data_IF_667101467016
#
_entry.id   IF_667101467016
#
_cell.length_a   1.000
_cell.length_b   1.000
_cell.length_c   1.000
_cell.angle_alpha   90.00
_cell.angle_beta   90.00
_cell.angle_gamma   90.00
#
_symmetry.space_group_name_H-M   'P 1'
#
loop_
_entity.id
_entity.type
_entity.pdbx_description
1 polymer ?
#
# COMPACT_ATOMS: atom_id res chain seq x y z
N UNK A 1 7.29 -4.93 -18.43
CA UNK A 1 7.22 -3.53 -19.41
C UNK A 1 7.03 -2.57 -18.74
N UNK A 2 7.92 -0.76 -18.87
CA UNK A 2 7.53 0.28 -18.60
C UNK A 2 6.12 0.54 -18.45
N UNK A 3 5.17 0.87 -17.58
CA UNK A 3 3.88 1.49 -17.76
C UNK A 3 3.04 0.01 -17.65
N UNK A 4 3.34 -0.92 -17.86
CA UNK A 4 2.83 -2.12 -17.17
C UNK A 4 1.70 -2.16 -16.22
N UNK A 5 0.32 -2.44 -15.86
CA UNK A 5 -0.51 -2.40 -14.52
C UNK A 5 0.41 -0.91 -13.73
N UNK A 6 0.31 0.32 -14.72
CA UNK A 6 0.19 2.04 -14.15
C UNK A 6 -0.99 1.81 -13.42
N UNK A 7 -1.31 2.83 -12.53
CA UNK A 7 -1.90 3.46 -11.75
C UNK A 7 -2.22 4.70 -12.48
N UNK A 8 -3.65 5.35 -12.06
CA UNK A 8 -3.88 6.80 -12.79
C UNK A 8 -4.82 6.97 -11.52
N UNK A 9 -4.58 7.97 -10.79
CA UNK A 9 -5.90 9.12 -10.22
C UNK A 9 -6.60 10.34 -11.09
N UNK A 10 -8.19 10.18 -11.69
CA UNK A 10 -8.21 11.38 -12.02
C UNK A 10 -9.40 11.82 -11.00
N UNK A 11 -9.30 12.92 -11.00
CA UNK A 11 -10.87 13.85 -10.22
C UNK A 11 -11.31 15.00 -10.90
N UNK A 12 -12.35 14.59 -10.38
CA UNK A 12 -13.08 16.20 -11.20
C UNK A 12 -12.58 17.39 -11.03
N UNK A 13 -13.32 18.47 -12.24
CA UNK A 13 -11.96 19.46 -12.16
C UNK A 13 -12.77 20.60 -11.65
N UNK A 14 -13.40 20.32 -10.30
CA UNK A 14 -14.23 21.14 -8.87
C UNK A 14 -13.03 20.55 -8.02
N UNK A 15 -12.32 20.06 -7.99
CA UNK A 15 -10.96 19.53 -6.83
C UNK A 15 -9.87 20.07 -7.49
N UNK A 16 -9.27 20.14 -6.26
CA UNK A 16 -7.65 20.95 -6.59
C UNK A 16 -6.96 19.64 -6.11
N UNK A 17 -5.94 18.88 -6.74
CA UNK A 17 -5.04 18.30 -6.02
C UNK A 17 -4.09 19.20 -6.10
N UNK A 18 -3.76 18.93 -4.54
CA UNK A 18 -2.34 19.49 -4.07
C UNK A 18 -0.92 18.84 -4.46
N UNK A 19 -0.96 18.88 -5.45
CA UNK A 19 0.77 18.65 -6.41
C UNK A 19 1.76 18.77 -5.61
N UNK A 20 1.91 19.74 -4.79
CA UNK A 20 3.17 20.08 -4.22
C UNK A 20 3.74 18.90 -2.81
N UNK A 21 2.38 18.61 -2.23
CA UNK A 21 1.95 17.80 -1.30
C UNK A 21 2.23 16.50 -1.77
N UNK A 22 2.15 15.70 -2.84
CA UNK A 22 1.90 14.16 -3.27
C UNK A 22 3.07 13.92 -3.08
N UNK A 23 2.79 12.60 -1.91
CA UNK A 23 3.65 11.94 -1.78
C UNK A 23 4.20 10.53 -2.18
N UNK A 24 4.89 10.19 -3.28
CA UNK A 24 5.30 8.60 -3.28
C UNK A 24 6.10 7.84 -2.37
N UNK A 25 6.09 6.44 -2.62
CA UNK A 25 6.75 5.30 -1.47
C UNK A 25 7.37 4.41 -3.16
N UNK A 26 7.18 4.50 -4.25
CA UNK A 26 8.06 3.80 -4.83
C UNK A 26 9.46 3.32 -4.69
N UNK A 27 9.77 3.66 -4.30
CA UNK A 27 11.39 3.23 -3.91
C UNK A 27 11.94 2.94 -2.50
N UNK A 28 10.22 3.11 -1.58
CA UNK A 28 10.88 2.20 -0.17
C UNK A 28 10.63 0.88 -0.13
N UNK A 29 12.00 0.39 0.31
CA UNK A 29 12.68 -0.61 0.90
C UNK A 29 11.50 -1.92 1.63
N UNK A 30 11.74 -3.19 1.05
CA UNK A 30 10.70 -4.23 1.50
C UNK A 30 11.16 -3.92 2.95
N UNK A 31 12.85 -4.42 3.47
CA UNK A 31 12.88 -4.71 4.83
C UNK A 31 13.05 -3.64 5.50
N UNK A 32 12.54 -2.00 4.94
CA UNK A 32 12.12 -1.25 5.89
C UNK A 32 10.88 -1.60 6.52
N UNK A 33 9.91 -2.56 6.23
CA UNK A 33 9.03 -2.61 7.02
C UNK A 33 9.38 -3.71 8.12
N UNK A 34 8.80 -2.83 9.65
CA UNK A 34 9.36 -3.45 10.47
C UNK A 34 8.46 -4.70 10.85
N UNK A 35 9.25 -6.06 10.86
CA UNK A 35 8.42 -7.30 11.09
C UNK A 35 7.84 -7.69 10.13
N UNK A 36 8.87 -7.41 8.72
CA UNK A 36 8.57 -7.57 7.41
C UNK A 36 8.01 -9.35 6.99
N UNK A 37 7.49 -9.55 5.80
CA UNK A 37 7.42 -10.93 5.80
C UNK A 37 8.34 -11.20 4.39
N UNK A 38 9.44 -11.68 4.61
CA UNK A 38 10.22 -11.39 3.30
C UNK A 38 10.33 -13.08 3.86
N UNK A 39 10.60 -13.92 2.10
CA UNK A 39 10.56 -15.30 2.85
C UNK A 39 11.80 -15.85 3.33
N UNK A 40 11.87 -17.04 3.88
CA UNK A 40 13.34 -17.79 3.89
C UNK A 40 13.43 -18.60 3.24
N UNK A 41 14.49 -19.44 2.82
CA UNK A 41 14.65 -20.67 2.03
C UNK A 41 13.54 -21.74 3.17
N UNK A 42 14.13 -22.98 3.18
CA UNK A 42 13.49 -23.80 3.50
C UNK A 42 14.51 -24.20 4.84
N UNK A 43 16.11 -24.36 4.27
CA UNK A 43 16.91 -24.07 5.55
C UNK A 43 17.20 -22.99 6.24
N UNK A 44 16.08 -21.91 6.33
CA UNK A 44 16.77 -21.10 7.21
C UNK A 44 17.50 -19.83 6.95
N UNK A 45 17.96 -19.85 5.08
CA UNK A 45 19.06 -18.78 4.72
C UNK A 45 17.94 -17.92 4.56
N UNK A 46 18.56 -16.55 4.15
CA UNK A 46 17.76 -15.69 3.47
C UNK A 46 17.08 -15.94 2.17
N UNK A 47 16.23 -15.37 1.73
CA UNK A 47 15.23 -15.64 0.24
C UNK A 47 16.14 -14.64 -0.63
N UNK A 48 16.57 -13.62 -0.34
CA UNK A 48 17.06 -12.56 -1.11
C UNK A 48 18.70 -12.25 -0.47
N UNK A 49 19.39 -12.22 -1.42
CA UNK A 49 21.02 -11.65 -0.76
C UNK A 49 20.81 -10.33 -0.19
N UNK A 50 21.38 -9.86 0.67
CA UNK A 50 21.83 -8.29 1.09
C UNK A 50 22.12 -7.62 -0.32
N UNK A 51 22.46 -7.85 -1.18
CA UNK A 51 22.56 -6.78 -2.44
C UNK A 51 21.43 -6.49 -2.94
N UNK A 52 20.62 -7.77 -3.32
CA UNK A 52 19.27 -7.62 -3.71
C UNK A 52 18.05 -6.69 -3.00
N UNK A 53 18.30 -7.08 -1.56
CA UNK A 53 17.35 -6.19 -0.52
C UNK A 53 17.84 -4.82 -0.69
N UNK A 54 18.91 -4.53 -0.95
CA UNK A 54 19.13 -2.74 -1.28
C UNK A 54 18.63 -2.13 -2.39
N UNK A 55 17.82 -2.96 -3.08
CA UNK A 55 17.38 -2.42 -4.27
C UNK A 55 16.39 -3.00 -4.29
N UNK A 56 15.72 -3.84 -3.47
CA UNK A 56 13.86 -4.86 -3.63
C UNK A 56 13.40 -3.90 -3.06
N UNK A 57 12.61 -3.04 -3.60
CA UNK A 57 11.55 -2.22 -3.19
C UNK A 57 10.04 -2.92 -2.63
N UNK A 58 9.49 -2.25 -1.40
CA UNK A 58 8.09 -3.04 -1.19
C UNK A 58 7.26 -3.11 -2.38
N UNK A 59 7.06 -1.93 -2.62
CA UNK A 59 6.09 -1.53 -4.06
C UNK A 59 5.92 -2.59 -5.24
N UNK A 60 5.59 -3.29 -5.60
CA UNK A 60 5.65 -4.12 -7.03
C UNK A 60 5.41 -2.79 -8.02
N UNK A 61 4.07 -1.98 -7.96
CA UNK A 61 3.87 -0.59 -8.93
C UNK A 61 4.35 0.67 -7.70
N UNK A 62 3.54 1.11 -7.29
CA UNK A 62 3.47 2.38 -6.33
C UNK A 62 3.11 2.36 -5.36
N UNK A 63 2.78 3.02 -4.11
CA UNK A 63 1.95 3.88 -3.21
C UNK A 63 1.81 5.10 -3.17
N UNK A 64 0.56 5.60 -3.01
CA UNK A 64 0.95 7.35 -3.29
C UNK A 64 -0.17 7.57 -2.53
N UNK A 65 0.28 8.81 -1.49
CA UNK A 65 -0.37 9.71 -1.12
C UNK A 65 -1.26 11.02 -1.75
N UNK A 66 -2.45 11.14 -2.17
CA UNK A 66 -2.84 12.14 -3.15
C UNK A 66 -3.83 13.02 -2.26
N UNK A 67 -2.88 14.48 -1.48
CA UNK A 67 -4.04 15.21 -1.24
C UNK A 67 -4.86 15.89 -2.65
N UNK A 68 -5.82 16.04 -2.04
CA UNK A 68 -7.28 16.99 -3.35
C UNK A 68 -8.29 17.54 -1.56
N UNK A 69 -8.00 18.27 -2.42
CA UNK A 69 -8.94 19.96 -1.92
C UNK A 69 -10.23 19.70 -2.20
N UNK A 70 -11.19 19.87 -1.68
CA UNK A 70 -12.57 19.92 -1.44
C UNK A 70 -13.32 21.70 -1.84
N UNK A 71 -14.15 21.67 -2.34
CA UNK A 71 -15.13 23.06 -2.84
C UNK A 71 -15.42 23.94 -1.14
N UNK A 72 -15.65 22.65 -0.28
CA UNK A 72 -15.35 23.61 1.22
C UNK A 72 -14.02 23.76 1.98
N UNK A 73 -12.97 23.21 1.03
CA UNK A 73 -11.85 24.07 1.79
C UNK A 73 -11.23 23.35 2.16
N UNK A 74 -11.58 21.37 2.87
CA UNK A 74 -11.09 20.70 3.78
C UNK A 74 -10.09 19.56 2.30
N UNK A 75 -9.51 18.86 3.09
CA UNK A 75 -8.79 18.20 2.54
C UNK A 75 -9.12 16.65 2.49
N UNK A 76 -8.84 16.05 1.60
CA UNK A 76 -8.84 14.51 1.87
C UNK A 76 -7.69 13.82 1.11
N UNK A 77 -7.18 12.73 1.85
CA UNK A 77 -5.79 11.96 1.16
C UNK A 77 -6.76 10.59 0.27
N UNK A 78 -6.39 10.75 -0.90
CA UNK A 78 -6.08 9.42 -1.33
C UNK A 78 -5.17 8.78 -1.65
N UNK A 79 -5.16 7.73 -0.51
CA UNK A 79 -3.94 6.91 -1.04
C UNK A 79 -4.44 5.34 -1.37
N UNK A 80 -3.65 5.88 -2.55
CA UNK A 80 -3.65 4.67 -3.90
C UNK A 80 -2.40 3.94 -3.59
N UNK A 81 -2.86 2.52 -3.97
CA UNK A 81 -2.00 0.92 -4.44
C UNK A 81 -2.45 -0.03 -5.42
N UNK A 82 -1.60 -0.67 -5.74
CA UNK A 82 -1.90 -1.47 -6.75
C UNK A 82 -1.25 -2.76 -5.85
N UNK A 83 -1.05 -3.50 -4.92
CA UNK A 83 -0.04 -4.29 -4.85
C UNK A 83 -0.01 -5.31 -5.54
N UNK A 84 1.22 -6.56 -5.07
CA UNK A 84 1.59 -7.54 -5.61
C UNK A 84 0.27 -8.90 -5.72
N UNK A 85 -0.17 -9.26 -6.48
CA UNK A 85 -1.60 -10.02 -6.95
C UNK A 85 -0.92 -11.77 -5.58
N UNK A 86 -1.61 -11.71 -4.90
CA UNK A 86 -0.94 -12.99 -3.65
C UNK A 86 -0.92 -14.76 -4.61
N UNK A 87 -0.62 -14.48 -5.86
CA UNK A 87 -0.83 -15.91 -6.45
C UNK A 87 0.93 -15.68 -7.52
N UNK A 88 0.81 -16.78 -8.10
CA UNK A 88 2.04 -17.23 -9.46
C UNK A 88 3.10 -17.30 -8.81
N UNK A 89 3.22 -17.71 -7.55
CA UNK A 89 4.20 -18.02 -6.80
C UNK A 89 4.86 -19.61 -6.46
N UNK A 90 5.93 -19.74 -5.89
CA UNK A 90 6.21 -21.21 -4.87
C UNK A 90 5.38 -21.22 -3.86
N UNK A 91 6.09 -22.53 -3.49
CA UNK A 91 5.70 -22.54 -1.56
C UNK A 91 6.20 -21.62 -0.76
N UNK A 92 6.91 -20.82 -0.96
CA UNK A 92 7.93 -19.96 -0.01
C UNK A 92 6.58 -18.67 -0.22
N UNK A 93 5.47 -18.48 -1.07
CA UNK A 93 4.56 -17.54 -0.90
C UNK A 93 5.37 -16.06 -0.73
N UNK A 94 6.16 -15.93 -1.60
CA UNK A 94 6.61 -14.70 -1.70
C UNK A 94 5.66 -13.68 -2.03
N UNK A 95 4.82 -13.66 -3.06
CA UNK A 95 3.96 -12.64 -3.77
C UNK A 95 2.55 -12.47 -2.50
N UNK A 96 2.28 -13.63 -1.32
CA UNK A 96 1.23 -12.72 -0.88
C UNK A 96 1.68 -12.47 0.39
N UNK A 97 3.01 -13.11 0.62
CA UNK A 97 4.09 -12.11 1.76
C UNK A 97 3.98 -10.84 1.19
N UNK A 98 4.27 -10.19 0.09
CA UNK A 98 4.63 -9.07 -0.72
C UNK A 98 3.17 -8.33 -0.30
N UNK A 99 2.09 -9.30 -0.84
CA UNK A 99 0.54 -8.51 -0.58
C UNK A 99 0.64 -8.07 0.41
N UNK A 100 0.37 -8.92 1.49
CA UNK A 100 0.28 -8.57 3.01
C UNK A 100 0.79 -7.30 3.44
N UNK A 101 2.55 -6.93 3.04
CA UNK A 101 3.29 -6.28 3.66
C UNK A 101 3.07 -4.78 2.87
N UNK A 102 2.49 -5.02 1.79
CA UNK A 102 2.00 -3.53 0.75
C UNK A 102 0.94 -3.04 1.51
N UNK A 103 -0.11 -4.37 1.40
CA UNK A 103 -1.29 -3.71 2.24
C UNK A 103 -1.28 -2.83 3.93
N UNK A 104 -0.23 -3.73 4.47
CA UNK A 104 -0.03 -3.29 5.68
C UNK A 104 0.73 -1.71 6.10
N UNK A 105 1.76 -1.33 4.66
CA UNK A 105 2.27 0.05 4.60
C UNK A 105 1.15 0.97 4.75
N UNK A 106 0.19 0.81 4.03
CA UNK A 106 -1.41 1.92 4.69
C UNK A 106 -1.74 1.82 5.93
N UNK A 107 -1.67 0.48 6.83
CA UNK A 107 -1.71 0.42 8.57
C UNK A 107 -0.50 1.60 8.97
N UNK A 108 0.48 1.20 8.81
CA UNK A 108 1.45 1.82 9.39
C UNK A 108 1.39 3.39 9.08
N UNK A 109 1.50 3.61 7.98
CA UNK A 109 1.20 4.93 7.29
C UNK A 109 0.11 5.75 7.88
N UNK A 110 -1.22 5.11 7.91
CA UNK A 110 -2.28 6.42 9.05
C UNK A 110 -2.56 6.22 10.35
N UNK A 111 -1.14 5.16 11.01
CA UNK A 111 -1.04 5.61 11.91
C UNK A 111 -0.13 6.33 12.77
N UNK A 112 0.36 6.78 11.76
CA UNK A 112 1.07 8.12 11.57
C UNK A 112 3.07 7.32 11.80
N UNK A 113 3.67 6.37 11.14
CA UNK A 113 4.61 5.31 11.44
C UNK A 113 5.53 6.64 11.14
N UNK A 114 6.81 6.35 11.88
CA UNK A 114 7.90 7.71 11.61
C UNK A 114 9.09 6.95 11.26
N UNK A 115 8.81 5.55 10.48
CA UNK A 115 10.24 4.97 10.24
C UNK A 115 10.08 4.75 8.45
N UNK A 116 8.37 5.43 8.11
CA UNK A 116 7.94 5.41 6.66
C UNK A 116 8.65 6.86 6.59
N UNK A 117 9.65 6.62 4.90
CA UNK A 117 9.95 7.96 4.17
C UNK A 117 9.55 7.57 2.60
N UNK A 118 9.29 8.96 2.02
CA UNK A 118 8.94 9.09 0.90
C UNK A 118 10.02 8.69 0.11
N UNK A 119 9.87 8.96 -1.87
CA UNK A 119 10.95 9.23 -2.33
C UNK A 119 11.25 10.66 -2.30
N UNK A 120 11.08 11.81 -1.77
CA UNK A 120 11.72 12.75 -1.51
C UNK A 120 12.64 13.12 0.17
N UNK A 121 12.06 11.97 0.97
CA UNK A 121 12.85 12.10 1.58
C UNK A 121 11.97 12.45 2.75
N UNK A 122 10.77 12.85 2.92
CA UNK A 122 10.17 12.88 3.87
C UNK A 122 9.74 11.76 4.73
N UNK A 123 9.82 12.09 6.37
CA UNK A 123 9.65 10.98 7.46
C UNK A 123 8.07 11.12 7.67
N UNK A 124 7.91 10.08 7.99
CA UNK A 124 6.48 9.89 8.70
C UNK A 124 5.04 9.28 7.95
N UNK A 125 4.36 8.71 8.66
CA UNK A 125 3.21 8.18 8.13
C UNK A 125 2.34 9.60 7.47
N UNK A 126 0.67 9.69 7.78
CA UNK A 126 -0.27 10.21 7.60
C UNK A 126 -0.55 11.61 8.79
N UNK A 127 -1.01 12.67 9.53
CA UNK A 127 -0.64 13.89 9.92
C UNK A 127 -2.45 13.20 10.89
N UNK A 128 -1.77 13.70 11.98
CA UNK A 128 -3.38 13.46 13.50
C UNK A 128 -4.37 13.76 12.43
N UNK A 129 -5.37 12.78 12.43
CA UNK A 129 -6.72 13.49 12.06
C UNK A 129 -6.86 14.02 10.62
N UNK A 130 -5.87 13.61 10.02
CA UNK A 130 -6.57 13.74 8.27
C UNK A 130 -7.62 12.59 8.08
N UNK A 131 -8.21 13.24 7.27
CA UNK A 131 -9.22 12.74 6.25
C UNK A 131 -8.96 11.67 4.99
N UNK A 132 -9.15 10.33 5.02
CA UNK A 132 -7.92 9.69 3.74
C UNK A 132 -9.24 8.57 3.22
N UNK A 133 -9.15 8.13 2.65
CA UNK A 133 -9.56 6.79 1.77
C UNK A 133 -8.54 6.07 1.08
N UNK A 134 -8.43 4.96 1.29
CA UNK A 134 -7.53 4.13 0.69
C UNK A 134 -8.53 3.57 -0.37
N UNK A 135 -7.78 3.44 -1.80
CA UNK A 135 -8.19 3.34 -2.96
C UNK A 135 -7.07 2.14 -4.26
N UNK A 136 -8.14 1.20 -4.89
CA UNK A 136 -7.16 0.93 -5.79
C UNK A 136 -7.43 -0.51 -6.00
N UNK A 137 -6.73 -1.30 -6.75
CA UNK A 137 -6.86 -2.85 -6.51
C UNK A 137 -5.80 -3.48 -5.23
N UNK A 138 -6.33 -3.87 -4.29
CA UNK A 138 -5.81 -4.47 -3.86
C UNK A 138 -5.21 -6.17 -4.06
N UNK A 139 -5.88 -6.64 -4.52
CA UNK A 139 -5.41 -7.88 -5.14
C UNK A 139 -5.88 -8.77 -3.71
N UNK A 140 -6.63 -8.36 -2.54
CA UNK A 140 -6.79 -8.93 -1.84
C UNK A 140 -8.14 -8.65 -1.19
N UNK A 141 -8.86 -9.86 -0.81
CA UNK A 141 -10.52 -10.01 -0.35
C UNK A 141 -10.70 -10.69 1.28
N UNK A 142 -11.35 -9.18 2.16
CA UNK A 142 -11.20 -9.95 3.27
C UNK A 142 -11.98 -11.06 3.88
N UNK A 143 -13.02 -11.94 3.26
CA UNK A 143 -13.46 -12.78 3.42
C UNK A 143 -12.81 -14.13 2.86
N UNK A 144 -12.36 -14.07 1.89
CA UNK A 144 -12.23 -15.25 0.66
C UNK A 144 -10.83 -15.07 0.00
N UNK A 145 -10.45 -15.64 -0.08
CA UNK A 145 -8.97 -15.75 -0.84
C UNK A 145 -7.58 -16.34 -0.41
N UNK A 146 -6.83 -16.14 -1.17
CA UNK A 146 -5.39 -16.92 -0.53
C UNK A 146 -4.26 -15.81 -0.15
N UNK A 147 -4.92 -14.75 0.31
CA UNK A 147 -4.01 -13.82 1.03
C UNK A 147 -3.40 -14.19 2.44
N UNK A 148 -2.13 -13.88 2.11
CA UNK A 148 -1.18 -14.40 3.55
C UNK A 148 -1.31 -13.53 4.86
N UNK A 149 -2.34 -13.90 6.06
CA UNK A 149 -2.98 -13.44 6.90
C UNK A 149 -4.01 -12.61 7.22
N UNK A 150 -4.10 -12.22 5.78
CA UNK A 150 -5.50 -11.68 6.00
C UNK A 150 -5.21 -10.24 5.75
N UNK A 151 -4.68 -9.37 5.41
CA UNK A 151 -4.38 -8.21 5.58
C UNK A 151 -5.34 -6.97 5.47
N UNK A 152 -6.18 -7.30 4.24
CA UNK A 152 -7.48 -6.13 4.15
C UNK A 152 -8.31 -6.53 5.33
N UNK A 153 -8.67 -7.45 5.52
CA UNK A 153 -9.19 -7.69 7.13
C UNK A 153 -9.01 -6.59 8.05
N UNK A 154 -7.15 -7.12 8.10
CA UNK A 154 -6.80 -6.04 9.31
C UNK A 154 -6.68 -4.46 9.33
N UNK A 155 -6.49 -3.96 8.05
CA UNK A 155 -7.24 -3.15 7.39
C UNK A 155 -8.05 -2.17 7.66
N UNK A 156 -9.58 -3.08 7.60
CA UNK A 156 -10.98 -2.87 7.93
C UNK A 156 -11.00 -2.79 9.06
N UNK A 157 -10.69 -3.52 10.20
CA UNK A 157 -10.47 -3.84 11.29
C UNK A 157 -9.76 -2.45 11.88
N UNK A 158 -8.96 -1.58 11.36
CA UNK A 158 -8.36 -0.48 11.82
C UNK A 158 -9.55 0.64 12.42
N UNK A 159 -9.32 1.13 13.40
CA UNK A 159 -9.77 2.17 14.47
C UNK A 159 -10.06 3.22 13.66
N UNK A 160 -9.04 3.88 12.75
CA UNK A 160 -9.24 4.98 11.89
C UNK A 160 -9.98 4.44 10.06
N UNK A 161 -10.21 3.38 10.21
CA UNK A 161 -10.79 2.71 9.09
C UNK A 161 -12.52 2.74 9.42
N UNK A 162 -13.46 3.36 9.14
CA UNK A 162 -14.94 3.32 8.24
C UNK A 162 -14.70 2.27 7.40
N UNK A 163 -15.75 1.02 7.47
CA UNK A 163 -15.53 0.23 6.14
C UNK A 163 -16.89 1.09 5.62
N UNK A 164 -16.96 1.66 4.09
CA UNK A 164 -18.27 2.73 3.65
C UNK A 164 -18.96 1.31 3.46
N UNK A 165 -20.23 1.31 4.15
CA UNK A 165 -21.24 0.64 4.03
C UNK A 165 -21.58 0.92 2.29
N UNK A 166 -21.56 -0.24 1.41
CA UNK A 166 -21.54 -0.27 0.55
C UNK A 166 -20.59 -0.26 -0.56
N UNK A 167 -19.22 -0.65 -0.44
CA UNK A 167 -18.13 -0.77 -1.00
C UNK A 167 -18.68 -2.15 -2.17
N UNK A 168 -19.02 -1.48 -3.03
CA UNK A 168 -19.05 -2.32 -4.53
C UNK A 168 -17.46 -3.05 -4.91
N UNK A 169 -17.22 -4.09 -4.27
CA UNK A 169 -16.49 -5.04 -4.98
C UNK A 169 -16.59 -5.04 -6.06
N UNK A 170 -15.89 -4.44 -6.98
CA UNK A 170 -15.87 -5.15 -8.57
C UNK A 170 -15.46 -6.57 -8.85
N UNK A 171 -15.28 -7.46 -8.43
CA UNK A 171 -14.82 -8.20 -9.02
C UNK A 171 -14.88 -8.54 -10.31
N UNK A 172 -13.93 -8.60 -11.04
CA UNK A 172 -13.71 -9.05 -12.10
C UNK A 172 -13.35 -10.34 -12.45
N UNK A 173 -14.17 -11.10 -12.82
CA UNK A 173 -13.63 -12.84 -13.05
C UNK A 173 -12.96 -12.92 -14.50
#
# INVERSE_FOLDING_TARGET
FPGQYAMALLVDERLIIETEKVRTFRLFPWDYVLGNFIPSKPDGSPWFSPEELKVFRLSSKSHWDVPVRLPNGSVIHVLCSHPTPPVFDGPEDRNGRRNHDEIRFWLDYISGDRSIVDDNGVIGGLDRGAHFVVAGDLNADPEKGDSFKSPAQKLLAHRLVQPAGGLVQLAHG
#
